data_IF_167630224666
#
_entry.id   IF_167630224666
#
_cell.length_a   1.000
_cell.length_b   1.000
_cell.length_c   1.000
_cell.angle_alpha   90.00
_cell.angle_beta   90.00
_cell.angle_gamma   90.00
#
_symmetry.space_group_name_H-M   'P 1'
#
loop_
_entity.id
_entity.type
_entity.pdbx_description
1 polymer ?
#
# COMPACT_ATOMS: atom_id res chain seq x y z
N UNK A 1 21.84 37.04 -35.69
CA UNK A 1 21.28 35.18 -35.22
C UNK A 1 20.76 35.36 -33.88
N UNK A 2 19.01 35.50 -34.10
CA UNK A 2 18.26 34.66 -32.65
C UNK A 2 17.29 34.83 -33.00
N UNK A 3 16.77 33.42 -33.74
CA UNK A 3 15.09 32.88 -33.90
C UNK A 3 14.65 31.42 -33.86
N UNK A 4 15.79 30.80 -33.66
CA UNK A 4 15.51 29.57 -33.53
C UNK A 4 15.35 28.63 -32.33
N UNK A 5 15.18 29.47 -31.26
CA UNK A 5 15.29 28.80 -29.75
C UNK A 5 13.69 28.06 -29.43
N UNK A 6 12.31 28.42 -29.73
CA UNK A 6 10.99 28.22 -29.43
C UNK A 6 10.83 26.57 -30.08
N UNK A 7 11.23 26.54 -30.64
CA UNK A 7 10.79 25.03 -31.54
C UNK A 7 11.37 23.45 -30.77
N UNK A 8 12.47 23.83 -30.43
CA UNK A 8 13.13 22.49 -29.91
C UNK A 8 12.89 22.68 -28.25
N UNK A 9 12.24 23.78 -27.46
CA UNK A 9 11.60 23.19 -26.35
C UNK A 9 10.31 22.71 -26.45
N UNK A 10 9.67 23.03 -27.90
CA UNK A 10 8.40 22.52 -27.14
C UNK A 10 8.66 20.66 -27.84
N UNK A 11 9.47 20.45 -28.92
CA UNK A 11 9.73 19.21 -29.08
C UNK A 11 10.24 18.15 -27.67
N UNK A 12 10.99 18.64 -27.16
CA UNK A 12 11.79 18.10 -26.09
C UNK A 12 10.60 17.89 -25.22
N UNK A 13 9.46 18.89 -24.71
CA UNK A 13 8.45 18.81 -23.77
C UNK A 13 6.85 17.90 -24.45
N UNK A 14 6.86 17.60 -25.82
CA UNK A 14 6.47 16.23 -26.16
C UNK A 14 6.98 14.56 -26.41
N UNK A 15 8.31 15.20 -26.25
CA UNK A 15 8.87 14.04 -26.28
C UNK A 15 9.11 13.35 -25.12
N UNK A 16 8.94 14.20 -23.70
CA UNK A 16 9.13 13.70 -22.45
C UNK A 16 7.73 13.30 -22.08
N UNK A 17 6.64 13.81 -22.45
CA UNK A 17 5.00 14.10 -22.20
C UNK A 17 4.97 12.08 -22.55
N UNK A 18 5.23 12.13 -23.85
CA UNK A 18 4.89 10.72 -24.78
C UNK A 18 5.31 9.53 -24.17
N UNK A 19 6.85 9.76 -23.57
CA UNK A 19 7.69 8.82 -22.57
C UNK A 19 6.80 8.37 -21.24
N UNK A 20 6.49 9.83 -20.66
CA UNK A 20 5.47 9.15 -19.81
C UNK A 20 4.23 8.61 -19.45
N UNK A 21 3.51 9.12 -20.73
CA UNK A 21 2.03 8.19 -21.04
C UNK A 21 2.29 7.27 -21.09
N UNK A 22 3.33 6.86 -22.77
CA UNK A 22 3.54 5.38 -22.99
C UNK A 22 4.39 4.71 -21.76
N UNK A 23 4.71 5.32 -20.53
CA UNK A 23 5.43 4.22 -19.46
C UNK A 23 3.77 4.19 -18.36
N UNK A 24 2.96 5.20 -18.47
CA UNK A 24 1.59 4.91 -18.13
C UNK A 24 0.87 3.43 -18.82
N UNK A 25 0.84 3.76 -19.69
CA UNK A 25 -0.14 2.76 -20.35
C UNK A 25 0.55 1.50 -20.36
N UNK A 26 1.99 1.54 -20.83
CA UNK A 26 2.19 0.37 -20.75
C UNK A 26 2.43 -0.69 -18.70
N UNK A 27 2.35 0.29 -18.03
CA UNK A 27 1.67 -0.30 -16.31
C UNK A 27 0.41 -0.57 -16.50
N UNK A 28 -0.48 0.02 -16.91
CA UNK A 28 -1.94 -0.69 -17.68
C UNK A 28 -2.53 -1.40 -18.37
N UNK A 29 -1.38 -1.40 -19.25
CA UNK A 29 -1.67 -2.86 -20.13
C UNK A 29 -2.07 -4.65 -19.80
N UNK A 30 -3.04 -4.63 -20.13
CA UNK A 30 -3.35 -6.22 -19.65
C UNK A 30 -2.36 -7.24 -19.46
N UNK A 31 -1.45 -7.32 -20.37
CA UNK A 31 -0.27 -8.71 -20.33
C UNK A 31 0.57 -7.26 -18.57
N UNK A 32 0.66 -6.53 -18.46
CA UNK A 32 1.29 -6.36 -17.30
C UNK A 32 0.42 -6.63 -16.15
N UNK A 33 -0.96 -6.51 -16.23
CA UNK A 33 -2.09 -6.91 -15.22
C UNK A 33 -2.16 -8.38 -14.98
N UNK A 34 -1.96 -8.97 -15.99
CA UNK A 34 -1.80 -10.35 -16.14
C UNK A 34 -1.10 -11.01 -14.97
N UNK A 35 0.45 -10.28 -15.52
CA UNK A 35 1.40 -10.75 -15.03
C UNK A 35 1.54 -10.49 -13.04
N UNK A 36 1.27 -9.16 -13.19
CA UNK A 36 0.95 -8.63 -11.96
C UNK A 36 0.19 -9.78 -11.08
N UNK A 37 -0.61 -10.35 -11.49
CA UNK A 37 -1.71 -11.62 -11.05
C UNK A 37 -0.59 -12.41 -10.83
N UNK A 38 -0.11 -13.18 -11.61
CA UNK A 38 0.78 -13.76 -11.81
C UNK A 38 1.79 -14.14 -10.24
N UNK A 39 2.03 -12.87 -10.11
CA UNK A 39 3.05 -12.64 -8.91
C UNK A 39 2.00 -12.45 -8.24
N UNK A 40 0.55 -12.18 -7.87
CA UNK A 40 0.13 -11.95 -6.61
C UNK A 40 -0.06 -13.23 -6.14
N UNK A 41 -0.83 -14.57 -7.16
CA UNK A 41 -1.12 -15.77 -7.59
C UNK A 41 -0.21 -16.51 -6.68
N UNK A 42 1.50 -16.19 -7.05
CA UNK A 42 2.39 -16.72 -6.82
C UNK A 42 3.10 -16.27 -5.18
N UNK A 43 2.83 -15.32 -4.58
CA UNK A 43 2.64 -14.85 -3.46
C UNK A 43 1.89 -15.38 -2.23
N UNK A 44 0.35 -15.83 -2.88
CA UNK A 44 -0.27 -16.25 -2.41
C UNK A 44 0.08 -17.81 -1.81
N UNK A 45 0.33 -18.60 -2.87
CA UNK A 45 0.94 -19.94 -3.03
C UNK A 45 2.45 -20.04 -2.40
N UNK A 46 2.94 -19.16 -2.06
CA UNK A 46 4.18 -18.96 -0.92
C UNK A 46 3.02 -19.10 0.56
N UNK A 47 1.83 -18.94 0.71
CA UNK A 47 1.53 -18.63 2.19
C UNK A 47 1.82 -20.13 3.10
N UNK A 48 2.40 -19.89 4.39
CA UNK A 48 2.60 -21.05 4.71
C UNK A 48 1.18 -21.14 5.60
N UNK A 49 1.16 -22.81 5.59
CA UNK A 49 -0.70 -23.29 5.93
C UNK A 49 -0.72 -22.42 8.12
N UNK A 50 -1.86 -21.79 8.16
CA UNK A 50 -1.98 -21.37 9.04
C UNK A 50 -1.71 -22.01 10.17
N UNK A 51 -1.80 -23.31 10.10
CA UNK A 51 -1.55 -24.47 11.17
C UNK A 51 0.05 -24.77 11.50
N UNK A 52 0.92 -24.25 10.66
CA UNK A 52 2.16 -23.77 10.86
C UNK A 52 2.70 -23.26 11.83
N UNK A 53 2.27 -21.31 11.08
CA UNK A 53 1.99 -20.50 11.48
C UNK A 53 1.55 -20.27 13.15
N UNK A 54 0.65 -21.14 13.34
CA UNK A 54 -0.11 -21.39 14.64
C UNK A 54 0.57 -22.03 15.63
N UNK A 55 1.68 -23.00 15.36
CA UNK A 55 1.75 -23.96 15.70
C UNK A 55 2.42 -23.55 17.17
N UNK A 56 1.45 -23.96 18.51
CA UNK A 56 2.17 -23.43 20.04
C UNK A 56 2.64 -24.35 20.45
N UNK A 57 3.45 -25.78 19.82
CA UNK A 57 4.25 -26.66 20.22
C UNK A 57 5.81 -26.07 20.28
N UNK A 58 5.62 -24.92 19.34
CA UNK A 58 7.32 -24.48 19.39
C UNK A 58 7.44 -22.93 19.80
N UNK A 59 6.41 -22.39 21.05
CA UNK A 59 6.48 -21.89 21.67
C UNK A 59 7.44 -21.15 22.45
N UNK A 60 8.63 -20.88 22.51
CA UNK A 60 9.71 -21.32 24.05
C UNK A 60 9.68 -19.55 24.11
N UNK A 61 10.38 -19.25 25.49
CA UNK A 61 10.41 -18.32 26.07
C UNK A 61 12.28 -18.11 25.43
N UNK A 62 12.58 -17.35 24.63
CA UNK A 62 13.77 -16.81 24.14
C UNK A 62 14.66 -16.37 25.83
N UNK A 63 16.00 -17.13 25.80
CA UNK A 63 17.05 -17.53 26.78
C UNK A 63 17.51 -16.19 27.06
N UNK A 64 18.09 -15.78 26.08
CA UNK A 64 18.48 -14.27 26.20
C UNK A 64 18.54 -13.41 24.67
N UNK A 65 18.73 -11.95 24.31
CA UNK A 65 18.66 -11.33 23.97
C UNK A 65 19.35 -11.22 22.07
N UNK A 66 20.46 -12.10 22.48
CA UNK A 66 21.01 -13.05 21.08
C UNK A 66 20.42 -13.41 20.53
N UNK A 67 19.51 -14.79 21.12
CA UNK A 67 18.69 -15.30 20.66
C UNK A 67 17.54 -15.04 20.44
N UNK A 68 16.83 -13.75 21.21
CA UNK A 68 15.60 -12.98 21.02
C UNK A 68 15.88 -12.86 19.60
N UNK A 69 16.92 -11.66 18.77
CA UNK A 69 17.47 -11.43 17.59
C UNK A 69 17.26 -12.28 16.00
N UNK A 70 17.99 -13.42 16.84
CA UNK A 70 18.65 -14.48 16.13
C UNK A 70 17.07 -14.90 15.37
N UNK A 71 16.04 -15.39 16.56
CA UNK A 71 14.74 -15.89 16.40
C UNK A 71 13.92 -15.08 15.41
N UNK A 72 14.10 -13.98 15.69
CA UNK A 72 13.15 -12.49 14.84
C UNK A 72 13.99 -12.71 13.29
N UNK A 73 14.91 -12.39 13.33
CA UNK A 73 15.21 -12.53 11.91
C UNK A 73 15.21 -13.80 11.19
N UNK A 74 15.20 -15.36 11.73
CA UNK A 74 14.30 -15.87 10.69
C UNK A 74 13.38 -16.23 10.79
N UNK A 75 12.73 -16.13 12.07
CA UNK A 75 10.77 -15.92 11.63
C UNK A 75 10.45 -15.03 10.40
N UNK A 76 10.91 -13.59 10.70
CA UNK A 76 10.49 -12.71 10.10
C UNK A 76 10.56 -12.97 8.08
N UNK A 77 11.74 -13.98 7.99
CA UNK A 77 11.93 -14.40 6.66
C UNK A 77 11.31 -15.69 6.30
N UNK A 78 10.92 -16.61 7.45
CA UNK A 78 10.50 -17.94 7.02
C UNK A 78 8.71 -17.23 6.97
N UNK A 79 7.99 -16.32 7.65
CA UNK A 79 6.72 -16.37 7.62
C UNK A 79 6.46 -15.21 7.28
N UNK A 80 7.36 -14.79 6.14
CA UNK A 80 7.52 -13.14 5.59
C UNK A 80 5.40 -12.99 4.86
N UNK A 81 5.07 -14.34 4.16
CA UNK A 81 3.75 -14.08 3.65
C UNK A 81 2.96 -14.24 4.53
N UNK A 82 2.66 -14.48 5.66
CA UNK A 82 1.99 -14.19 6.59
C UNK A 82 1.92 -13.22 7.49
N UNK A 83 2.85 -12.60 7.53
CA UNK A 83 2.55 -11.59 8.70
C UNK A 83 1.96 -10.27 7.47
N UNK A 84 2.45 -10.36 6.48
CA UNK A 84 1.84 -9.64 5.17
C UNK A 84 0.50 -9.60 5.16
N UNK A 85 -0.06 -10.93 5.69
CA UNK A 85 -1.46 -11.04 5.30
C UNK A 85 -2.32 -10.65 6.89
N UNK A 86 -1.58 -10.70 8.13
CA UNK A 86 -1.32 -10.38 9.22
C UNK A 86 -1.69 -8.66 9.27
N UNK A 87 -0.92 -8.25 8.38
CA UNK A 87 -0.70 -6.27 8.10
C UNK A 87 -1.86 -5.95 7.50
N UNK A 88 -2.34 -6.87 6.48
CA UNK A 88 -3.29 -6.64 5.62
C UNK A 88 -4.96 -6.56 6.11
N UNK A 89 -4.84 -7.64 6.96
CA UNK A 89 -6.23 -8.05 7.89
C UNK A 89 -6.38 -6.75 8.89
N UNK A 90 -5.14 -6.15 9.55
CA UNK A 90 -5.49 -5.28 10.35
C UNK A 90 -5.86 -4.01 9.61
N UNK A 91 -5.14 -3.84 8.44
CA UNK A 91 -5.18 -2.74 8.08
C UNK A 91 -6.94 -2.43 7.15
N UNK A 92 -7.11 -3.72 6.96
CA UNK A 92 -9.04 -3.79 6.05
C UNK A 92 -9.90 -3.74 7.85
N UNK A 93 -9.57 -4.24 8.92
CA UNK A 93 -10.01 -4.09 10.29
C UNK A 93 -10.08 -2.39 10.52
N UNK A 94 -8.82 -1.69 10.33
CA UNK A 94 -8.80 -0.12 10.65
C UNK A 94 -9.32 0.62 10.09
N UNK A 95 -9.90 0.58 8.44
CA UNK A 95 -10.43 0.93 7.48
C UNK A 95 -12.32 0.50 7.98
N UNK A 96 -12.68 -0.61 8.53
CA UNK A 96 -14.31 -0.96 8.64
C UNK A 96 -14.16 -0.19 10.03
N UNK A 97 -13.28 -0.38 10.84
CA UNK A 97 -13.68 0.48 12.31
C UNK A 97 -13.83 1.63 12.38
N UNK A 98 -13.02 2.54 11.08
CA UNK A 98 -12.95 3.93 10.84
C UNK A 98 -13.87 4.34 9.49
N UNK A 99 -15.23 4.13 9.75
CA UNK A 99 -16.04 4.32 9.14
C UNK A 99 -16.00 5.55 8.06
N UNK A 100 -15.26 6.63 9.18
CA UNK A 100 -15.28 7.94 8.59
C UNK A 100 -13.95 8.04 7.61
N UNK A 101 -13.19 7.80 7.79
CA UNK A 101 -11.91 7.63 6.77
C UNK A 101 -12.42 7.08 5.52
N UNK A 102 -12.68 5.86 5.80
CA UNK A 102 -13.50 4.91 4.58
C UNK A 102 -14.44 6.01 3.84
N UNK A 103 -15.06 7.07 4.44
CA UNK A 103 -15.86 7.84 3.61
C UNK A 103 -14.92 8.74 3.01
N UNK A 104 -14.25 9.51 4.00
CA UNK A 104 -13.41 10.21 3.00
C UNK A 104 -12.42 9.73 1.65
N UNK A 105 -12.27 8.47 2.11
CA UNK A 105 -11.68 8.34 0.79
C UNK A 105 -12.09 7.84 -0.29
N UNK A 106 -13.38 7.22 -0.02
CA UNK A 106 -14.33 7.03 -0.85
C UNK A 106 -14.73 8.60 -1.63
N UNK A 107 -15.20 9.69 -0.90
CA UNK A 107 -15.20 10.84 -1.14
C UNK A 107 -13.99 11.35 -2.31
N UNK A 108 -13.00 11.44 -1.44
CA UNK A 108 -11.40 12.02 -2.64
C UNK A 108 -11.51 11.11 -3.71
N UNK A 109 -11.77 9.65 -3.52
CA UNK A 109 -11.45 8.87 -4.67
C UNK A 109 -12.87 9.28 -5.97
N UNK A 110 -13.47 8.89 -5.40
CA UNK A 110 -15.05 9.02 -6.06
C UNK A 110 -15.12 10.30 -6.40
N UNK A 111 -14.59 11.61 -6.24
CA UNK A 111 -15.14 12.76 -6.52
C UNK A 111 -13.61 13.08 -7.76
N UNK A 112 -12.81 13.05 -7.33
CA UNK A 112 -11.52 12.62 -8.57
C UNK A 112 -11.85 12.73 -9.51
N UNK A 113 -12.19 10.82 -9.52
CA UNK A 113 -12.77 9.93 -10.46
C UNK A 113 -14.04 10.43 -11.49
N UNK A 114 -15.22 10.95 -10.74
CA UNK A 114 -15.83 11.83 -11.30
C UNK A 114 -16.19 12.77 -11.87
N UNK A 115 -14.61 14.19 -11.15
CA UNK A 115 -14.49 14.74 -11.83
C UNK A 115 -13.09 14.84 -13.23
N UNK A 116 -12.46 13.59 -13.27
CA UNK A 116 -11.68 13.07 -14.29
C UNK A 116 -12.31 12.69 -15.61
N UNK A 117 -13.77 12.18 -15.18
CA UNK A 117 -14.53 11.40 -16.26
C UNK A 117 -15.56 12.65 -17.24
N UNK A 118 -14.93 14.10 -16.80
CA UNK A 118 -15.12 15.11 -17.36
C UNK A 118 -14.09 15.46 -18.39
N UNK A 119 -12.73 15.01 -18.72
CA UNK A 119 -11.99 14.81 -19.65
C UNK A 119 -11.64 16.44 -20.06
N UNK A 120 -11.51 17.09 -18.79
CA UNK A 120 -11.27 18.70 -18.95
C UNK A 120 -12.28 19.51 -19.18
N UNK A 121 -13.66 18.84 -19.57
CA UNK A 121 -14.94 20.17 -19.82
C UNK A 121 -15.39 20.62 -18.66
N UNK A 122 -16.20 21.64 -18.16
CA UNK A 122 -16.86 22.44 -17.86
C UNK A 122 -17.70 21.37 -17.40
N UNK A 123 -18.45 21.54 -15.94
CA UNK A 123 -19.46 20.65 -15.37
C UNK A 123 -20.77 21.74 -15.40
N UNK A 124 -21.33 21.56 -16.58
CA UNK A 124 -23.06 21.66 -16.94
C UNK A 124 -23.94 21.73 -15.96
N UNK A 125 -24.33 21.93 -15.21
CA UNK A 125 -25.47 21.91 -14.31
C UNK A 125 -26.73 22.47 -14.25
N UNK A 126 -27.72 22.16 -14.07
CA UNK A 126 -28.67 23.65 -14.30
C UNK A 126 -28.92 24.72 -13.37
N UNK A 127 -27.94 24.61 -12.06
CA UNK A 127 -27.12 25.72 -11.22
C UNK A 127 -26.02 26.79 -12.07
N UNK A 128 -25.23 26.39 -12.86
CA UNK A 128 -24.60 26.97 -13.53
C UNK A 128 -23.19 25.94 -14.15
N UNK A 129 -22.38 26.71 -15.03
CA UNK A 129 -21.36 26.09 -15.40
C UNK A 129 -19.76 25.62 -13.69
N UNK A 130 -19.47 24.93 -13.84
CA UNK A 130 -18.23 24.99 -13.15
C UNK A 130 -17.34 24.09 -13.86
N UNK A 131 -15.82 24.69 -13.67
CA UNK A 131 -14.53 24.21 -14.13
C UNK A 131 -14.21 23.12 -13.28
N UNK A 132 -13.56 22.63 -13.86
CA UNK A 132 -12.45 21.37 -13.27
C UNK A 132 -11.76 21.48 -11.69
N UNK A 133 -11.00 23.17 -12.08
CA UNK A 133 -10.33 23.79 -10.96
C UNK A 133 -10.85 23.78 -9.75
N UNK A 134 -12.30 24.44 -10.04
CA UNK A 134 -13.56 24.80 -8.87
C UNK A 134 -14.03 23.62 -8.40
N UNK A 135 -14.19 22.28 -8.89
CA UNK A 135 -14.43 21.59 -8.76
C UNK A 135 -14.09 20.63 -7.92
N UNK A 136 -12.12 20.14 -8.05
CA UNK A 136 -11.39 20.06 -7.22
C UNK A 136 -10.99 21.21 -6.03
N UNK A 137 -11.03 21.95 -6.17
CA UNK A 137 -11.14 23.59 -5.15
C UNK A 137 -12.59 22.90 -4.16
N UNK A 138 -13.50 22.49 -4.17
CA UNK A 138 -14.62 22.21 -3.61
C UNK A 138 -14.13 21.02 -3.05
N UNK A 139 -14.08 19.85 -3.19
CA UNK A 139 -13.83 18.68 -3.40
C UNK A 139 -12.62 18.88 -2.09
N UNK A 140 -11.30 19.84 -1.87
CA UNK A 140 -10.51 19.86 -1.10
C UNK A 140 -11.27 20.25 0.11
N UNK A 141 -11.86 21.58 -0.10
CA UNK A 141 -13.05 22.39 1.40
C UNK A 141 -13.45 21.28 1.58
N UNK A 142 -13.91 20.50 1.27
CA UNK A 142 -15.19 19.55 2.08
C UNK A 142 -14.37 18.13 2.32
N UNK A 143 -13.55 17.91 2.14
CA UNK A 143 -11.95 16.46 2.22
C UNK A 143 -11.39 16.50 3.09
N UNK A 144 -10.75 18.27 3.18
CA UNK A 144 -9.55 18.66 4.49
C UNK A 144 -10.18 18.98 5.25
N UNK A 145 -11.54 18.93 5.72
CA UNK A 145 -12.14 19.24 7.55
C UNK A 145 -12.24 17.68 7.51
N UNK A 146 -13.30 16.89 6.88
CA UNK A 146 -13.44 16.05 7.29
C UNK A 146 -12.39 14.71 7.49
N UNK A 147 -11.40 15.01 6.87
CA UNK A 147 -9.85 14.33 6.83
C UNK A 147 -9.35 14.59 7.93
N UNK A 148 -9.58 15.80 8.08
CA UNK A 148 -8.87 15.89 9.85
C UNK A 148 -9.73 15.41 10.87
N UNK A 149 -10.64 15.41 10.93
CA UNK A 149 -11.89 14.34 12.28
C UNK A 149 -11.52 12.89 11.87
N UNK A 150 -11.10 12.52 10.41
CA UNK A 150 -11.06 11.22 10.68
C UNK A 150 -9.46 10.76 11.06
N UNK A 151 -8.47 11.49 11.09
CA UNK A 151 -7.50 11.30 11.77
C UNK A 151 -6.90 10.11 11.10
N UNK A 152 -6.13 10.22 9.95
CA UNK A 152 -6.05 9.10 9.40
C UNK A 152 -4.26 8.91 9.83
N UNK A 153 -3.64 9.94 10.26
CA UNK A 153 -2.58 9.85 11.08
C UNK A 153 -2.20 8.63 12.55
N UNK A 154 -3.65 9.09 13.21
CA UNK A 154 -4.14 7.98 14.56
C UNK A 154 -4.07 6.54 14.24
N UNK A 155 -5.05 6.68 12.85
CA UNK A 155 -5.02 5.21 12.32
C UNK A 155 -4.02 4.15 11.90
N UNK A 156 -3.11 5.49 11.13
CA UNK A 156 -1.81 4.61 10.66
C UNK A 156 -0.81 4.47 11.71
N UNK A 157 -0.80 5.07 13.03
CA UNK A 157 -0.03 5.06 14.35
C UNK A 157 -0.36 3.97 14.99
N UNK A 158 -1.41 3.46 15.11
CA UNK A 158 -2.55 2.41 15.24
C UNK A 158 -2.28 1.34 14.56
N UNK A 159 -2.03 0.78 13.56
CA UNK A 159 -1.50 0.22 12.27
C UNK A 159 -0.05 -0.45 12.35
N UNK A 160 0.67 0.24 12.59
CA UNK A 160 2.10 0.27 12.94
C UNK A 160 2.25 -0.20 14.23
N UNK A 161 1.70 -0.25 14.95
CA UNK A 161 2.29 -0.43 16.84
C UNK A 161 1.38 -1.49 16.82
N UNK A 162 0.06 -2.15 16.50
CA UNK A 162 -0.41 -3.27 16.41
C UNK A 162 0.45 -4.61 15.31
N UNK A 163 0.56 -3.91 14.37
CA UNK A 163 1.79 -4.71 13.66
C UNK A 163 2.88 -5.00 13.77
N UNK A 164 3.62 -3.67 14.31
CA UNK A 164 4.74 -3.93 15.23
C UNK A 164 5.12 -5.25 16.44
N UNK A 165 3.69 -5.04 17.29
CA UNK A 165 3.56 -6.27 18.70
C UNK A 165 3.38 -7.12 18.30
N UNK A 166 2.00 -7.37 16.97
CA UNK A 166 1.80 -8.70 16.70
C UNK A 166 2.93 -9.75 16.01
N UNK A 167 3.62 -9.08 15.32
CA UNK A 167 4.17 -9.76 14.37
C UNK A 167 6.23 -9.71 15.37
N UNK A 168 6.20 -8.90 15.87
CA UNK A 168 7.30 -9.32 16.94
C UNK A 168 6.75 -10.38 17.90
N UNK A 169 5.86 -10.02 18.83
CA UNK A 169 5.85 -11.02 19.69
C UNK A 169 5.89 -12.36 19.05
N UNK A 170 4.71 -12.98 17.75
CA UNK A 170 5.14 -14.03 16.97
C UNK A 170 6.55 -14.34 16.89
N UNK A 171 7.29 -13.63 16.35
CA UNK A 171 8.65 -13.90 15.43
C UNK A 171 9.63 -14.16 17.15
N UNK A 172 9.27 -13.61 18.18
CA UNK A 172 10.15 -13.42 19.19
C UNK A 172 10.16 -15.07 20.04
N UNK A 173 9.05 -15.74 19.90
CA UNK A 173 8.67 -16.98 20.87
C UNK A 173 8.75 -17.83 19.72
N UNK A 174 8.48 -17.78 18.50
CA UNK A 174 8.56 -19.08 17.35
C UNK A 174 10.12 -19.59 17.55
N UNK A 175 10.32 -21.14 17.94
CA UNK A 175 11.66 -21.63 18.01
C UNK A 175 11.91 -21.63 16.95
N UNK A 176 13.14 -21.52 16.60
CA UNK A 176 14.11 -21.86 15.01
C UNK A 176 13.98 -23.50 15.39
N UNK A 177 13.97 -23.88 13.46
CA UNK A 177 14.32 -25.38 13.74
C UNK A 177 15.86 -26.06 13.75
N UNK A 178 15.47 -27.03 14.27
CA UNK A 178 17.32 -27.75 14.84
C UNK A 178 18.01 -27.94 14.07
N UNK A 179 17.79 -28.01 12.46
CA UNK A 179 18.56 -28.30 11.51
C UNK A 179 19.72 -27.32 11.40
N UNK A 180 19.04 -25.76 11.94
CA UNK A 180 19.88 -24.51 12.04
C UNK A 180 21.03 -24.04 12.45
N UNK A 181 20.91 -25.16 14.01
CA UNK A 181 21.47 -25.01 14.56
C UNK A 181 23.08 -25.89 14.02
N UNK A 182 22.87 -26.91 13.67
CA UNK A 182 23.99 -27.94 13.21
C UNK A 182 24.35 -27.24 11.97
N UNK A 183 24.26 -26.10 11.08
CA UNK A 183 24.91 -25.66 10.34
C UNK A 183 25.61 -24.41 10.80
N UNK A 184 25.25 -23.56 11.74
CA UNK A 184 26.63 -22.93 12.40
C UNK A 184 27.88 -23.42 12.99
N UNK A 185 27.51 -24.84 13.47
CA UNK A 185 28.96 -25.80 13.92
C UNK A 185 29.78 -26.13 12.99
N UNK A 186 29.86 -26.39 12.11
CA UNK A 186 30.71 -26.51 10.96
C UNK A 186 31.24 -25.93 10.28
#
# INVERSE_FOLDING_TARGET
MVKAYPILTRQYVQRTLSKQINSITDNLSIENIKENFGVIQSKISSLRPPQEFFDVRHFSKPSNFTELQQRVTYNLNYYQSNYVAIVLSLSLYALITNLLLLFVIALVGGGVLAISKLGGEDLVTPMGRFSSSQLYTGLLIVALPLAFIASPISTMMWLIGSSCVSILSHASFMEKPIETVFEETV
#
